data_IF_549817889301
#
_entry.id   IF_549817889301
#
_cell.length_a   1.000
_cell.length_b   1.000
_cell.length_c   1.000
_cell.angle_alpha   90.00
_cell.angle_beta   90.00
_cell.angle_gamma   90.00
#
_symmetry.space_group_name_H-M   'P 1'
#
loop_
_entity.id
_entity.type
_entity.pdbx_description
1 polymer ?
#
# COMPACT_ATOMS: atom_id res chain seq x y z
N UNK A 1 -9.86 -0.78 -16.73
CA UNK A 1 -9.89 -0.51 -15.09
C UNK A 1 -11.01 0.78 -14.85
N UNK A 2 -11.77 0.70 -13.60
CA UNK A 2 -12.77 1.80 -13.60
C UNK A 2 -11.37 2.91 -13.51
N UNK A 3 -11.88 4.19 -13.98
CA UNK A 3 -10.95 5.61 -13.81
C UNK A 3 -11.37 6.03 -12.05
N UNK A 4 -10.42 6.05 -10.98
CA UNK A 4 -10.84 6.58 -9.86
C UNK A 4 -10.19 7.68 -9.80
N UNK A 5 -10.45 8.45 -8.42
CA UNK A 5 -10.35 9.86 -7.88
C UNK A 5 -10.68 10.82 -8.99
N UNK A 6 -11.33 10.89 -9.94
CA UNK A 6 -12.04 11.81 -11.25
C UNK A 6 -12.31 13.25 -10.46
N UNK A 7 -11.99 13.37 -9.02
CA UNK A 7 -12.37 14.66 -8.28
C UNK A 7 -10.79 15.73 -8.49
N UNK A 8 -10.67 16.69 -8.34
CA UNK A 8 -9.59 17.84 -8.53
C UNK A 8 -9.16 17.39 -7.09
N UNK A 9 -8.02 16.87 -6.77
CA UNK A 9 -7.05 16.97 -5.36
C UNK A 9 -7.60 17.98 -4.45
N UNK A 10 -7.13 19.35 -4.95
CA UNK A 10 -6.76 21.02 -4.39
C UNK A 10 -8.41 20.83 -4.11
N UNK A 11 -9.38 20.93 -4.65
CA UNK A 11 -11.00 21.02 -4.18
C UNK A 11 -11.30 20.29 -3.27
N UNK A 12 -10.52 19.02 -2.86
CA UNK A 12 -11.04 18.20 -2.09
C UNK A 12 -10.40 19.03 -0.51
N UNK A 13 -9.09 18.97 -0.68
CA UNK A 13 -8.80 19.64 0.37
C UNK A 13 -9.20 20.91 1.15
N UNK A 14 -9.69 21.57 0.40
CA UNK A 14 -10.05 23.04 0.90
C UNK A 14 -11.53 22.46 1.34
N UNK A 15 -12.51 21.20 0.77
CA UNK A 15 -13.55 20.89 1.03
C UNK A 15 -13.20 19.98 2.31
N UNK A 16 -12.33 19.08 2.70
CA UNK A 16 -12.51 18.88 3.92
C UNK A 16 -11.65 20.25 4.83
N UNK A 17 -11.26 20.63 4.68
CA UNK A 17 -11.10 21.65 5.47
C UNK A 17 -12.05 22.89 5.93
N UNK A 18 -12.56 23.20 4.98
CA UNK A 18 -13.99 24.29 5.36
C UNK A 18 -15.35 23.53 6.18
N UNK A 19 -15.30 22.08 6.00
CA UNK A 19 -16.14 21.13 7.07
C UNK A 19 -15.36 20.94 8.25
N UNK A 20 -13.86 20.51 8.39
CA UNK A 20 -13.46 20.32 9.80
C UNK A 20 -12.99 21.14 10.48
N UNK A 21 -13.22 22.86 9.87
CA UNK A 21 -13.50 24.01 10.58
C UNK A 21 -14.55 24.35 10.83
N UNK A 22 -15.61 23.81 10.44
CA UNK A 22 -17.59 24.32 10.65
C UNK A 22 -17.75 25.23 9.74
N UNK A 23 -17.08 25.75 9.17
CA UNK A 23 -17.66 26.83 8.03
C UNK A 23 -18.57 26.84 7.30
N UNK A 24 -18.61 25.27 6.75
CA UNK A 24 -19.65 24.47 5.90
C UNK A 24 -20.17 23.30 6.04
N UNK A 25 -21.37 23.02 6.26
CA UNK A 25 -21.62 21.55 5.98
C UNK A 25 -21.67 20.86 4.78
N UNK A 26 -21.64 19.47 5.17
CA UNK A 26 -21.60 18.53 4.06
C UNK A 26 -22.11 18.94 2.80
N UNK A 27 -23.48 19.64 2.75
CA UNK A 27 -24.49 19.41 1.54
C UNK A 27 -23.55 20.78 0.92
N UNK A 28 -23.41 21.91 1.19
CA UNK A 28 -22.82 23.04 0.43
C UNK A 28 -21.16 23.05 0.42
N UNK A 29 -19.98 22.48 0.78
CA UNK A 29 -19.01 21.66 0.47
C UNK A 29 -19.02 20.94 -0.85
N UNK A 30 -20.44 20.01 -1.06
CA UNK A 30 -20.11 19.66 -2.53
C UNK A 30 -20.41 19.91 -3.21
N UNK A 31 -21.52 21.61 -3.28
CA UNK A 31 -22.01 21.80 -4.13
C UNK A 31 -21.03 22.54 -4.68
N UNK A 32 -20.13 23.49 -3.52
CA UNK A 32 -19.29 24.49 -4.01
C UNK A 32 -17.63 23.95 -4.39
N UNK A 33 -17.20 23.00 -3.71
CA UNK A 33 -15.66 22.40 -4.56
C UNK A 33 -16.56 21.24 -5.60
N UNK A 34 -17.57 21.09 -5.55
CA UNK A 34 -18.34 19.82 -6.76
C UNK A 34 -17.50 18.07 -6.64
N UNK A 35 -17.32 17.93 -5.41
CA UNK A 35 -16.87 16.76 -4.59
C UNK A 35 -17.79 15.48 -4.71
N UNK A 36 -17.38 14.20 -4.54
CA UNK A 36 -18.04 13.11 -4.21
C UNK A 36 -18.48 13.53 -2.69
N UNK A 37 -19.66 13.44 -2.36
CA UNK A 37 -20.28 13.48 -1.25
C UNK A 37 -19.94 11.96 -0.07
N UNK A 38 -19.76 11.09 -0.44
CA UNK A 38 -18.94 9.94 0.01
C UNK A 38 -17.43 10.56 0.80
N UNK A 39 -16.86 9.85 -0.45
CA UNK A 39 -15.88 10.75 0.14
C UNK A 39 -15.37 11.52 0.77
N UNK A 40 -16.18 12.88 0.95
CA UNK A 40 -16.12 13.92 1.67
C UNK A 40 -15.95 13.96 3.15
N UNK A 41 -17.26 12.80 3.19
CA UNK A 41 -17.37 12.21 4.70
C UNK A 41 -16.72 11.46 4.76
N UNK A 42 -16.17 9.86 4.03
CA UNK A 42 -14.83 9.20 4.74
C UNK A 42 -13.23 9.86 5.00
N UNK A 43 -13.33 11.09 4.18
CA UNK A 43 -11.78 11.92 4.62
C UNK A 43 -12.23 12.90 5.54
N UNK A 44 -13.44 13.43 6.08
CA UNK A 44 -13.29 14.35 7.24
C UNK A 44 -13.18 13.30 8.23
N UNK A 45 -13.81 12.17 8.97
CA UNK A 45 -14.18 11.21 9.92
C UNK A 45 -12.84 10.67 10.03
N UNK A 46 -11.71 10.63 8.88
CA UNK A 46 -10.06 10.18 9.29
C UNK A 46 -9.68 11.65 9.76
N UNK A 47 -9.70 12.15 10.92
CA UNK A 47 -9.22 13.43 11.59
C UNK A 47 -7.78 13.08 11.57
N UNK A 48 -7.48 11.67 11.81
CA UNK A 48 -5.79 11.32 12.61
C UNK A 48 -4.72 11.49 11.96
N UNK A 49 -4.83 12.06 10.59
CA UNK A 49 -4.25 12.10 9.35
C UNK A 49 -4.36 13.69 8.92
N UNK A 50 -3.07 14.51 8.76
CA UNK A 50 -2.78 15.64 7.38
C UNK A 50 -3.63 15.49 6.59
N UNK A 51 -3.74 16.47 5.69
CA UNK A 51 -4.67 16.54 4.93
C UNK A 51 -4.62 16.02 3.95
N UNK A 52 -2.75 16.62 3.69
CA UNK A 52 -2.39 16.02 2.54
C UNK A 52 -2.66 14.44 1.88
N UNK A 53 -2.13 13.55 3.26
CA UNK A 53 -1.98 12.26 3.23
C UNK A 53 -3.27 11.64 3.23
N UNK A 54 -4.26 12.37 3.32
CA UNK A 54 -5.53 11.84 3.06
C UNK A 54 -5.88 11.61 1.83
N UNK A 55 -5.79 12.65 0.99
CA UNK A 55 -6.27 12.38 -0.31
C UNK A 55 -5.13 12.82 -1.18
N UNK A 56 -3.77 12.70 -0.71
CA UNK A 56 -2.82 11.66 -1.36
C UNK A 56 -2.45 10.09 -1.81
N UNK A 57 -2.81 9.77 -0.47
CA UNK A 57 -2.42 8.56 0.05
C UNK A 57 -3.35 7.35 -0.32
N UNK A 58 -2.19 6.51 -0.78
CA UNK A 58 -1.95 4.96 -1.72
C UNK A 58 -3.69 4.15 -0.96
N UNK A 59 -4.53 4.30 -1.87
CA UNK A 59 -5.35 3.41 -1.97
C UNK A 59 -5.12 1.85 -1.62
N UNK A 60 -5.58 1.14 -1.09
CA UNK A 60 -5.56 -0.01 -0.94
C UNK A 60 -5.02 -0.96 0.29
N UNK A 61 -5.11 -2.23 0.42
CA UNK A 61 -4.21 -2.53 1.78
C UNK A 61 -3.13 -2.56 1.95
N UNK A 62 -2.71 -2.07 3.19
CA UNK A 62 -1.03 -1.90 3.31
C UNK A 62 -0.29 -2.70 3.18
N UNK A 63 0.90 -2.55 2.88
CA UNK A 63 1.55 -3.29 2.93
C UNK A 63 2.23 -4.13 4.27
N UNK A 64 2.13 -5.27 4.42
CA UNK A 64 2.85 -6.10 5.12
C UNK A 64 4.22 -6.02 6.33
N UNK A 65 5.22 -5.63 5.46
CA UNK A 65 6.17 -5.71 5.60
C UNK A 65 6.75 -4.04 5.64
N UNK A 66 7.62 -4.17 6.79
CA UNK A 66 7.84 -2.27 6.66
C UNK A 66 8.33 -1.69 5.74
N UNK A 67 8.83 -0.58 5.30
CA UNK A 67 9.58 -0.24 4.24
C UNK A 67 11.12 -0.67 4.24
N UNK A 68 11.79 -0.36 5.40
CA UNK A 68 13.40 -1.17 5.91
C UNK A 68 13.17 -2.44 5.16
N UNK A 69 12.24 -3.28 5.58
CA UNK A 69 12.18 -4.74 5.51
C UNK A 69 12.13 -5.35 3.91
N UNK A 70 11.49 -4.38 2.99
CA UNK A 70 11.11 -4.42 1.49
C UNK A 70 12.03 -4.15 1.37
N UNK A 71 12.89 -2.86 1.12
CA UNK A 71 14.20 -2.59 0.85
C UNK A 71 15.40 -3.19 0.71
N UNK A 72 15.79 -4.07 2.47
CA UNK A 72 16.74 -5.22 2.74
C UNK A 72 16.33 -6.34 1.61
N UNK A 73 14.90 -6.57 1.45
CA UNK A 73 14.61 -7.47 0.51
C UNK A 73 14.85 -7.30 -1.05
N UNK A 74 14.77 -5.95 -1.13
CA UNK A 74 15.13 -5.51 -2.48
C UNK A 74 16.53 -5.67 -2.58
N UNK A 75 17.27 -5.43 -1.90
CA UNK A 75 18.75 -5.53 -1.94
C UNK A 75 19.50 -6.42 -1.99
N UNK A 76 19.12 -7.49 -1.23
CA UNK A 76 19.27 -9.06 -1.13
C UNK A 76 18.52 -9.47 -2.75
N UNK A 77 17.83 -9.32 -3.23
CA UNK A 77 17.20 -9.62 -4.73
C UNK A 77 18.35 -9.70 -5.91
N UNK A 78 18.77 -7.82 -5.59
CA UNK A 78 19.77 -7.55 -6.69
C UNK A 78 21.02 -8.27 -6.66
N UNK A 79 21.64 -8.18 -5.41
CA UNK A 79 22.95 -9.14 -4.87
C UNK A 79 22.92 -10.70 -5.47
N UNK A 80 21.84 -11.08 -5.62
CA UNK A 80 21.17 -12.68 -6.10
C UNK A 80 21.25 -12.53 -7.33
N UNK A 81 21.01 -11.52 -7.91
CA UNK A 81 20.94 -11.29 -9.53
C UNK A 81 22.16 -11.03 -10.31
N UNK A 82 23.22 -10.11 -9.75
CA UNK A 82 24.65 -10.07 -9.95
C UNK A 82 25.59 -11.45 -9.59
N UNK A 83 24.85 -11.93 -8.87
CA UNK A 83 26.06 -12.86 -8.46
C UNK A 83 25.27 -14.48 -9.74
N UNK A 84 24.34 -14.10 -10.35
CA UNK A 84 23.94 -15.05 -11.75
C UNK A 84 23.02 -16.09 -10.57
N UNK A 85 22.36 -15.82 -9.99
CA UNK A 85 21.43 -16.92 -8.86
C UNK A 85 19.94 -16.12 -9.61
N UNK A 86 19.43 -16.83 -10.60
CA UNK A 86 18.34 -16.58 -10.69
C UNK A 86 16.62 -17.07 -10.03
N UNK A 87 16.29 -16.02 -9.71
CA UNK A 87 15.20 -15.53 -8.48
C UNK A 87 13.61 -15.78 -9.45
N UNK A 88 13.03 -16.50 -9.18
CA UNK A 88 11.77 -16.61 -9.28
C UNK A 88 11.03 -15.82 -8.41
N UNK A 89 9.85 -15.47 -8.68
CA UNK A 89 8.61 -15.09 -8.12
C UNK A 89 7.70 -15.77 -7.19
N UNK A 90 8.57 -17.07 -7.44
CA UNK A 90 8.00 -17.88 -5.68
C UNK A 90 9.14 -17.72 -4.74
N UNK A 91 9.71 -17.95 -5.37
CA UNK A 91 11.02 -17.23 -3.98
C UNK A 91 11.18 -16.35 -3.52
N UNK A 92 10.72 -15.24 -4.38
CA UNK A 92 10.49 -14.17 -3.71
C UNK A 92 9.06 -13.75 -2.75
N UNK A 93 8.38 -14.65 -3.00
CA UNK A 93 7.10 -14.70 -2.08
C UNK A 93 7.49 -15.93 -0.90
N UNK A 94 8.38 -16.69 -1.29
CA UNK A 94 8.60 -17.25 0.24
C UNK A 94 9.60 -16.24 1.02
N UNK A 95 10.58 -16.02 0.55
CA UNK A 95 11.56 -14.93 1.20
C UNK A 95 10.59 -14.17 2.12
N UNK A 96 9.63 -13.06 1.70
CA UNK A 96 8.79 -12.41 2.21
C UNK A 96 7.96 -12.87 2.95
N UNK A 97 7.77 -13.73 2.98
CA UNK A 97 6.90 -14.88 4.00
C UNK A 97 7.56 -15.27 5.28
N UNK A 98 9.09 -15.47 4.91
CA UNK A 98 9.90 -16.02 5.79
C UNK A 98 10.31 -14.84 6.97
N UNK A 99 10.24 -13.58 6.29
CA UNK A 99 10.93 -12.41 7.12
C UNK A 99 9.58 -12.07 7.87
N UNK A 100 8.31 -12.09 7.11
CA UNK A 100 7.48 -11.87 8.18
C UNK A 100 7.14 -12.61 9.15
N UNK A 101 7.63 -14.17 9.37
CA UNK A 101 7.39 -15.20 10.50
C UNK A 101 8.94 -14.55 11.47
N UNK A 102 9.83 -14.53 10.90
CA UNK A 102 11.21 -14.36 11.68
C UNK A 102 11.33 -12.68 12.40
N UNK A 103 10.76 -11.72 11.61
CA UNK A 103 10.30 -10.69 12.77
C UNK A 103 9.00 -10.58 13.23
N UNK A 104 8.73 -11.69 13.42
CA UNK A 104 6.51 -11.71 14.30
C UNK A 104 5.77 -10.67 13.70
N UNK A 105 5.69 -10.54 12.72
CA UNK A 105 4.95 -9.57 11.58
C UNK A 105 3.58 -10.21 11.60
N UNK A 106 2.02 -9.55 11.76
CA UNK A 106 1.09 -10.35 12.52
C UNK A 106 1.15 -9.99 10.32
N UNK A 107 0.89 -11.38 9.76
CA UNK A 107 0.64 -11.62 8.35
C UNK A 107 -0.35 -12.37 7.84
N UNK A 108 -1.17 -11.99 6.57
CA UNK A 108 -2.30 -12.87 6.13
C UNK A 108 -1.82 -13.84 5.15
N UNK A 109 -0.76 -14.20 5.28
CA UNK A 109 -0.33 -15.21 4.18
C UNK A 109 -0.88 -16.99 4.97
N UNK A 110 -1.37 -17.41 4.17
CA UNK A 110 -1.74 -19.34 4.52
C UNK A 110 -0.64 -19.80 4.36
N UNK A 111 -0.43 -20.42 5.94
CA UNK A 111 0.38 -21.41 6.32
C UNK A 111 0.49 -22.82 5.46
N UNK A 112 -0.74 -22.91 4.78
CA UNK A 112 -0.93 -24.52 4.10
C UNK A 112 -0.24 -24.54 3.05
N UNK A 113 -0.53 -23.50 2.09
CA UNK A 113 0.39 -23.21 0.80
C UNK A 113 1.93 -23.01 0.63
N UNK A 114 2.54 -23.02 1.25
CA UNK A 114 4.08 -23.35 1.04
C UNK A 114 4.54 -24.22 -0.27
N UNK A 115 4.34 -23.41 -1.41
CA UNK A 115 4.84 -24.44 -2.90
C UNK A 115 6.27 -24.50 -2.64
N UNK A 116 6.79 -25.69 -2.23
CA UNK A 116 8.18 -26.16 -2.35
C UNK A 116 8.89 -25.29 -3.73
N UNK A 117 9.71 -24.27 -3.26
CA UNK A 117 10.74 -24.11 -4.83
C UNK A 117 11.40 -25.53 -4.97
N UNK A 118 11.36 -25.34 -7.07
CA UNK A 118 11.87 -26.36 -7.38
C UNK A 118 13.47 -26.22 -7.23
N UNK A 119 14.21 -26.71 -6.68
CA UNK A 119 15.37 -26.83 -6.10
C UNK A 119 16.55 -26.62 -7.52
N UNK A 120 16.51 -25.70 -8.36
CA UNK A 120 17.72 -25.94 -9.21
C UNK A 120 18.76 -26.70 -9.20
N UNK A 121 18.82 -28.09 -9.82
CA UNK A 121 19.56 -29.06 -9.77
C UNK A 121 21.03 -28.17 -10.77
N UNK A 122 21.65 -28.01 -9.60
CA UNK A 122 23.10 -27.14 -10.08
C UNK A 122 23.53 -28.53 -11.21
N UNK A 123 23.53 -28.31 -12.57
CA UNK A 123 24.08 -29.64 -13.31
C UNK A 123 25.57 -29.02 -12.88
N UNK A 124 26.29 -29.87 -12.12
CA UNK A 124 27.76 -29.85 -12.26
C UNK A 124 28.35 -30.49 -13.69
N UNK A 125 28.65 -29.78 -14.32
CA UNK A 125 29.77 -30.61 -15.38
C UNK A 125 31.27 -30.25 -15.27
#
# INVERSE_FOLDING_TARGET
MPKRRLWDPEAMKQAIEAVRTKKMGYKKAVKLFNVPRATLKDYVKKSDKPIEDIVSGKMGRKPVLSPALEEELVNYCLQMENNYYGLTASDLKRMAFQLAIRNNIPHPFSQTKIKRSRVQRHTTN
#
